data_IF_241078800280
#
_entry.id   IF_241078800280
#
_cell.length_a   1.000
_cell.length_b   1.000
_cell.length_c   1.000
_cell.angle_alpha   90.00
_cell.angle_beta   90.00
_cell.angle_gamma   90.00
#
_symmetry.space_group_name_H-M   'P 1'
#
loop_
_entity.id
_entity.type
_entity.pdbx_description
1 polymer ?
#
# COMPACT_ATOMS: atom_id res chain seq x y z
N UNK A 1 -10.81 -12.72 -16.18
CA UNK A 1 -10.95 -12.71 -14.69
C UNK A 1 -9.49 -12.32 -14.20
N UNK A 2 -9.33 -11.15 -13.24
CA UNK A 2 -8.42 -10.68 -13.02
C UNK A 2 -7.43 -11.43 -12.28
N UNK A 3 -6.52 -11.28 -12.62
CA UNK A 3 -5.95 -12.46 -12.14
C UNK A 3 -4.95 -12.20 -10.34
N UNK A 4 -5.28 -10.94 -10.63
CA UNK A 4 -5.28 -10.29 -9.40
C UNK A 4 -6.11 -10.51 -7.70
N UNK A 5 -7.42 -10.86 -8.19
CA UNK A 5 -8.48 -11.10 -7.49
C UNK A 5 -8.74 -12.35 -7.60
N UNK A 6 -7.88 -13.85 -8.29
CA UNK A 6 -8.00 -14.86 -7.46
C UNK A 6 -6.63 -15.17 -6.46
N UNK A 7 -5.60 -14.19 -6.61
CA UNK A 7 -4.06 -14.54 -5.99
C UNK A 7 -4.44 -14.14 -5.12
N UNK A 8 -4.86 -12.99 -4.58
CA UNK A 8 -4.76 -11.73 -3.32
C UNK A 8 -5.90 -11.72 -2.97
N UNK A 9 -7.39 -12.63 -2.69
CA UNK A 9 -8.03 -12.72 -1.97
C UNK A 9 -8.70 -13.42 -1.46
N UNK A 10 -9.12 -13.24 0.09
CA UNK A 10 -9.47 -14.21 0.91
C UNK A 10 -9.80 -15.35 0.59
N UNK A 11 -9.91 -16.49 0.35
CA UNK A 11 -10.54 -17.53 -0.27
C UNK A 11 -11.51 -17.90 0.15
N UNK A 12 -12.27 -17.13 1.49
CA UNK A 12 -13.33 -17.41 1.94
C UNK A 12 -14.60 -16.40 1.92
N UNK A 13 -14.02 -15.35 2.00
CA UNK A 13 -14.65 -14.13 1.42
C UNK A 13 -14.41 -12.90 0.13
N UNK A 14 -13.45 -13.31 -0.41
CA UNK A 14 -12.78 -12.40 -1.76
C UNK A 14 -12.49 -11.21 -1.19
N UNK A 15 -12.35 -10.81 -0.04
CA UNK A 15 -11.77 -9.05 -0.09
C UNK A 15 -10.47 -9.12 -0.13
N UNK A 16 -10.02 -8.18 -1.04
CA UNK A 16 -8.76 -8.11 -1.18
C UNK A 16 -7.83 -7.51 -0.45
N UNK A 17 -6.18 -8.22 -0.30
CA UNK A 17 -5.85 -7.48 1.25
C UNK A 17 -4.30 -7.30 0.21
N UNK A 18 -3.84 -6.06 0.18
CA UNK A 18 -3.10 -5.71 -0.55
C UNK A 18 -1.70 -5.65 -0.02
N UNK A 19 -1.75 -6.43 1.42
CA UNK A 19 -0.54 -6.70 2.57
C UNK A 19 -0.82 -7.85 3.55
N UNK A 20 0.23 -8.73 3.78
CA UNK A 20 0.27 -10.08 4.74
C UNK A 20 0.78 -9.26 6.32
N UNK A 21 0.46 -9.87 7.34
CA UNK A 21 0.81 -9.44 8.25
C UNK A 21 1.18 -10.83 8.91
N UNK A 22 2.17 -11.41 9.22
CA UNK A 22 2.75 -13.02 9.57
C UNK A 22 2.22 -12.45 11.16
N UNK A 23 1.59 -13.71 11.54
CA UNK A 23 0.93 -14.06 13.21
C UNK A 23 1.09 -15.67 13.33
N UNK A 24 1.63 -16.13 14.30
CA UNK A 24 1.58 -16.89 14.74
C UNK A 24 0.56 -17.25 15.65
N UNK A 25 -0.59 -16.13 15.70
CA UNK A 25 -1.96 -16.71 16.80
C UNK A 25 -2.46 -16.66 15.86
N UNK A 26 -3.60 -17.04 15.98
CA UNK A 26 -5.14 -16.06 15.31
C UNK A 26 -6.21 -15.51 16.02
N UNK A 27 -6.17 -14.46 15.55
CA UNK A 27 -6.94 -13.24 16.00
C UNK A 27 -8.76 -13.70 16.04
N UNK A 28 -9.53 -13.56 16.78
CA UNK A 28 -10.85 -13.96 16.82
C UNK A 28 -11.61 -12.32 16.44
N UNK A 29 -11.03 -11.46 17.29
CA UNK A 29 -12.32 -10.03 17.51
C UNK A 29 -11.59 -9.14 16.27
N UNK A 30 -12.97 -8.44 16.39
CA UNK A 30 -12.07 -7.17 15.41
C UNK A 30 -11.24 -5.85 16.19
N UNK A 31 -11.44 -5.98 17.12
CA UNK A 31 -10.24 -5.16 17.74
C UNK A 31 -9.37 -6.08 18.09
N UNK A 32 -8.88 -7.29 18.50
CA UNK A 32 -7.63 -7.60 18.09
C UNK A 32 -6.42 -7.78 16.54
N UNK A 33 -8.08 -7.79 16.18
CA UNK A 33 -7.10 -7.32 14.80
C UNK A 33 -6.18 -5.88 13.48
N UNK A 34 -7.65 -5.39 14.57
CA UNK A 34 -7.29 -3.73 14.57
C UNK A 34 -5.90 -3.88 15.35
N UNK A 35 -5.60 -3.87 16.51
CA UNK A 35 -4.75 -3.65 17.08
C UNK A 35 -3.09 -4.37 16.84
N UNK A 36 -2.76 -5.41 15.76
CA UNK A 36 -2.37 -5.95 15.42
C UNK A 36 -1.40 -5.67 13.92
N UNK A 37 -2.97 -5.32 13.37
CA UNK A 37 -2.55 -4.37 11.98
C UNK A 37 -1.78 -3.12 12.46
N UNK A 38 -2.55 -2.19 13.64
CA UNK A 38 -1.85 -1.11 13.57
C UNK A 38 -0.42 -0.98 14.42
N UNK A 39 -0.22 -1.94 15.21
CA UNK A 39 1.53 -2.33 15.97
C UNK A 39 1.94 -2.78 15.03
N UNK A 40 1.82 -3.59 13.64
CA UNK A 40 2.52 -3.75 12.50
C UNK A 40 3.08 -2.79 11.82
N UNK A 41 2.08 -2.11 11.42
CA UNK A 41 2.92 -0.84 10.57
C UNK A 41 2.95 0.16 10.82
N UNK A 42 3.04 0.65 12.57
CA UNK A 42 3.65 1.33 13.89
C UNK A 42 5.32 0.83 13.62
N UNK A 43 5.36 0.08 13.45
CA UNK A 43 6.71 -0.63 13.57
C UNK A 43 7.63 -0.48 12.30
N UNK A 44 6.79 -1.08 11.21
CA UNK A 44 7.35 -0.88 9.81
C UNK A 44 7.88 1.03 9.47
N UNK A 45 6.50 1.51 10.23
CA UNK A 45 6.83 3.12 10.26
C UNK A 45 8.29 3.44 10.57
N UNK A 46 8.96 3.08 12.00
CA UNK A 46 10.18 2.82 12.27
C UNK A 46 11.32 2.15 11.69
N UNK A 47 11.27 1.86 10.47
CA UNK A 47 12.23 1.01 9.76
C UNK A 47 12.51 2.12 8.45
N UNK A 48 13.68 2.81 8.65
CA UNK A 48 14.45 3.18 7.11
C UNK A 48 13.83 2.34 5.78
N UNK A 49 13.22 3.22 5.02
CA UNK A 49 13.15 2.34 3.65
C UNK A 49 14.37 2.12 2.96
N UNK A 50 14.64 0.66 2.12
CA UNK A 50 15.86 0.47 1.40
C UNK A 50 16.09 1.20 0.37
N UNK A 51 14.32 1.20 -0.17
CA UNK A 51 14.07 1.63 -1.95
C UNK A 51 13.89 3.04 -2.25
N UNK A 52 13.83 3.92 -1.04
CA UNK A 52 13.89 5.67 -0.89
C UNK A 52 15.43 5.88 -0.53
N UNK A 53 15.99 5.00 0.27
CA UNK A 53 17.43 5.41 0.62
C UNK A 53 18.07 6.66 0.70
N UNK A 54 17.28 7.48 1.57
CA UNK A 54 17.19 8.89 2.31
C UNK A 54 17.06 9.49 1.28
N UNK A 55 16.43 9.66 -0.26
CA UNK A 55 16.18 10.44 -1.30
C UNK A 55 17.09 10.24 -1.98
N UNK A 56 18.00 9.55 -2.30
CA UNK A 56 19.05 8.39 -3.36
C UNK A 56 18.41 7.87 -4.42
N UNK A 57 17.45 7.14 -3.69
CA UNK A 57 16.56 6.10 -4.65
C UNK A 57 15.13 6.12 -4.50
N UNK A 58 14.41 5.68 -5.74
CA UNK A 58 12.78 6.03 -6.14
C UNK A 58 12.80 4.58 -5.60
N UNK A 59 11.76 4.76 -4.74
CA UNK A 59 10.24 3.71 -4.04
C UNK A 59 9.34 3.22 -5.31
N UNK A 60 9.49 1.67 -5.25
CA UNK A 60 8.80 1.39 -6.14
C UNK A 60 7.12 1.63 -5.58
N UNK A 61 7.02 1.37 -4.37
CA UNK A 61 5.76 1.67 -3.58
C UNK A 61 5.16 3.19 -3.75
N UNK A 62 5.55 3.70 -3.14
CA UNK A 62 5.45 5.42 -3.44
C UNK A 62 5.30 5.46 -1.96
N UNK A 63 3.74 6.15 -1.96
CA UNK A 63 2.55 7.02 -1.34
C UNK A 63 2.24 5.89 -0.29
N UNK A 64 2.02 4.57 -0.87
CA UNK A 64 1.91 3.30 0.07
C UNK A 64 3.15 2.75 0.55
N UNK A 65 4.08 3.00 0.65
CA UNK A 65 5.60 2.24 1.16
C UNK A 65 5.01 2.46 2.97
N UNK A 66 4.74 1.09 3.08
CA UNK A 66 4.85 1.00 4.85
C UNK A 66 6.27 1.43 5.55
N UNK A 67 7.29 1.52 5.22
CA UNK A 67 8.40 1.95 6.01
C UNK A 67 8.64 3.54 5.41
N UNK A 68 9.55 3.99 6.35
CA UNK A 68 9.83 5.01 6.54
C UNK A 68 10.94 5.80 5.22
N UNK A 69 10.06 6.66 4.89
CA UNK A 69 10.90 7.49 3.76
C UNK A 69 11.13 8.97 4.62
N UNK A 70 12.59 8.85 5.13
CA UNK A 70 13.45 10.28 5.46
C UNK A 70 14.86 10.33 4.65
N UNK A 71 14.80 11.49 4.37
CA UNK A 71 15.52 12.38 3.55
C UNK A 71 16.87 12.37 5.21
N UNK A 72 18.22 12.29 4.43
CA UNK A 72 19.27 12.73 5.56
C UNK A 72 19.13 13.83 6.11
N UNK A 73 18.78 14.66 5.54
CA UNK A 73 18.06 15.69 6.93
C UNK A 73 17.19 15.34 8.07
N UNK A 74 16.64 14.57 7.70
CA UNK A 74 15.96 13.98 9.03
C UNK A 74 14.41 14.79 8.42
N UNK A 75 13.94 15.24 7.58
CA UNK A 75 12.68 15.44 6.92
C UNK A 75 12.33 14.34 6.43
N UNK A 76 10.61 13.94 6.83
CA UNK A 76 10.00 12.95 5.83
C UNK A 76 9.00 13.26 4.72
N UNK A 77 9.40 12.52 4.03
CA UNK A 77 8.54 12.48 2.78
C UNK A 77 7.34 12.95 2.87
N UNK A 78 6.44 14.21 1.89
CA UNK A 78 5.71 14.41 2.32
C UNK A 78 4.66 13.56 1.88
N UNK A 79 3.86 13.09 1.38
CA UNK A 79 2.87 12.19 1.20
C UNK A 79 1.44 13.02 0.83
N UNK A 80 1.35 13.40 -0.70
CA UNK A 80 0.49 13.81 -1.27
C UNK A 80 -0.19 12.71 -1.52
N UNK A 81 -1.37 12.15 -0.88
CA UNK A 81 -2.43 11.31 -1.16
C UNK A 81 -3.55 12.51 -2.01
N UNK A 82 -3.45 11.93 -3.22
CA UNK A 82 -4.30 11.88 -4.58
C UNK A 82 -5.38 10.96 -4.34
N UNK A 83 -6.38 11.60 -3.94
CA UNK A 83 -7.37 11.14 -3.32
C UNK A 83 -8.56 11.19 -5.01
N UNK A 84 -9.03 9.56 -5.52
CA UNK A 84 -9.81 10.07 -7.01
C UNK A 84 -10.93 9.32 -6.28
N UNK A 85 -12.05 10.07 -6.15
CA UNK A 85 -13.61 9.81 -6.34
C UNK A 85 -13.87 8.40 -7.21
N UNK A 86 -13.86 7.53 -6.68
CA UNK A 86 -14.40 6.57 -7.60
C UNK A 86 -16.05 7.09 -7.25
N UNK A 87 -17.55 6.33 -8.39
CA UNK A 87 -18.44 6.98 -8.75
C UNK A 87 -19.47 5.64 -7.67
N UNK A 88 -18.82 4.89 -6.79
CA UNK A 88 -19.38 4.33 -6.10
C UNK A 88 -18.74 4.53 -4.41
N UNK A 89 -18.54 6.03 -4.40
CA UNK A 89 -18.03 6.49 -2.71
C UNK A 89 -17.14 5.86 -2.45
N UNK A 90 -16.09 4.96 -2.48
CA UNK A 90 -14.89 4.45 -2.66
C UNK A 90 -13.72 5.60 -2.94
N UNK A 91 -13.20 5.97 -1.92
CA UNK A 91 -11.80 7.13 -2.05
C UNK A 91 -10.47 5.95 -2.37
N UNK A 92 -10.56 5.93 -3.74
CA UNK A 92 -9.15 5.02 -4.08
C UNK A 92 -7.83 6.11 -4.01
N UNK A 93 -7.05 5.94 -3.06
CA UNK A 93 -5.87 6.39 -2.83
C UNK A 93 -5.18 6.30 -4.26
N UNK A 94 -5.40 7.25 -5.13
CA UNK A 94 -4.09 6.68 -5.95
C UNK A 94 -2.51 6.79 -5.60
N UNK A 95 -1.88 5.78 -5.94
CA UNK A 95 -0.70 5.37 -6.14
C UNK A 95 0.38 6.10 -6.85
N UNK A 96 0.87 6.48 -7.04
CA UNK A 96 1.95 7.94 -8.52
C UNK A 96 1.40 6.96 -9.57
N UNK A 97 0.19 7.79 -10.14
CA UNK A 97 -0.31 7.41 -11.34
C UNK A 97 0.81 7.34 -12.58
N UNK A 98 1.86 6.52 -13.14
CA UNK A 98 2.41 7.04 -14.23
C UNK A 98 1.55 6.92 -15.81
N UNK A 99 1.82 7.95 -16.66
CA UNK A 99 1.31 7.57 -17.75
C UNK A 99 1.04 6.58 -18.56
N UNK A 100 2.43 5.23 -18.25
CA UNK A 100 1.97 3.60 -18.69
C UNK A 100 1.03 3.66 -18.43
N UNK A 101 0.04 3.84 -17.18
CA UNK A 101 -0.67 3.12 -16.30
C UNK A 101 -2.08 3.53 -17.02
N UNK A 102 -2.37 4.56 -17.85
CA UNK A 102 -3.64 4.95 -19.02
C UNK A 102 -2.92 4.43 -20.31
N UNK A 103 -1.81 4.53 -20.85
CA UNK A 103 -1.65 3.98 -22.10
C UNK A 103 -1.52 2.20 -22.36
N UNK A 104 -1.31 1.13 -20.81
CA UNK A 104 -1.89 0.11 -20.79
C UNK A 104 -3.40 -0.52 -21.56
N UNK A 105 -4.88 0.72 -21.58
CA UNK A 105 -5.99 0.07 -21.81
C UNK A 105 -6.13 0.68 -23.23
N UNK A 106 -4.83 1.48 -23.74
CA UNK A 106 -4.99 1.75 -24.98
C UNK A 106 -5.10 0.64 -26.26
N UNK A 107 -5.73 0.42 -26.56
CA UNK A 107 -5.75 -0.55 -27.42
C UNK A 107 -5.65 0.05 -29.20
N UNK A 108 -4.22 0.46 -29.48
CA UNK A 108 -4.64 1.26 -30.77
C UNK A 108 -4.93 -0.11 -31.58
N UNK A 109 -6.16 0.30 -32.49
CA UNK A 109 -6.24 -0.76 -33.54
C UNK A 109 -5.07 -0.02 -34.63
#
# INVERSE_FOLDING_TARGET
MDVNSALRACPICRKLSYFIIPSVIWYTTKEEKQEIIESYKAKLKSIDCKHFDYGSGSCPFGTSCFYKHAYRDGRLEEVVLRHLNAEDGQTVIAKNIRLSDFLSDLHLR
#
